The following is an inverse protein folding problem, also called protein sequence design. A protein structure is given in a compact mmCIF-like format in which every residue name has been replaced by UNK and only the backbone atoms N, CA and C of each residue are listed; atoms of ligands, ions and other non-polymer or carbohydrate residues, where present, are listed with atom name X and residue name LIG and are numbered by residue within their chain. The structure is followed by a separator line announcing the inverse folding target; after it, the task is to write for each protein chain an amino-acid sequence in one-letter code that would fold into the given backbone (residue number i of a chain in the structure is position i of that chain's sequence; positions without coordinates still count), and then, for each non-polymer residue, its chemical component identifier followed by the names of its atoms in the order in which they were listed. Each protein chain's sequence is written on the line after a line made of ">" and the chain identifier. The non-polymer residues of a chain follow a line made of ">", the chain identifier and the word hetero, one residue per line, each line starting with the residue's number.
data_IF_968766069306
#
_entry.id   IF_968766069306
#
_cell.length_a   1.000
_cell.length_b   1.000
_cell.length_c   1.000
_cell.angle_alpha   90.00
_cell.angle_beta   90.00
_cell.angle_gamma   90.00
#
_symmetry.space_group_name_H-M   'P 1'
#
loop_
_entity.id
_entity.type
_entity.pdbx_description
1 polymer ?
#
# COMPACT_ATOMS: atom_id res chain seq x y z
N UNK A 1 -5.92 56.13 3.66
CA UNK A 1 -6.22 55.05 2.99
C UNK A 1 -4.99 53.82 3.60
N UNK A 2 -4.94 53.00 4.53
CA UNK A 2 -3.99 52.25 4.93
C UNK A 2 -4.36 50.68 4.51
N UNK A 3 -4.05 50.14 3.28
CA UNK A 3 -4.63 48.69 3.24
C UNK A 3 -3.37 47.69 3.27
N UNK A 4 -4.49 47.13 4.35
CA UNK A 4 -3.62 45.72 4.71
C UNK A 4 -3.83 44.68 3.78
N UNK A 5 -2.77 44.44 3.35
CA UNK A 5 -2.27 43.22 2.59
C UNK A 5 -2.18 42.04 3.90
N UNK A 6 -3.51 41.28 3.70
CA UNK A 6 -3.98 39.77 4.49
C UNK A 6 -2.81 39.21 3.19
N UNK A 7 -1.40 38.81 3.74
CA UNK A 7 -1.09 37.34 3.07
C UNK A 7 -1.52 36.18 3.87
N UNK A 8 -2.46 35.61 2.85
CA UNK A 8 -2.32 34.59 3.19
C UNK A 8 -1.72 33.33 3.74
N UNK A 9 -1.59 33.10 4.83
CA UNK A 9 -0.27 31.91 5.47
C UNK A 9 -0.93 30.49 4.69
N UNK A 10 -0.88 29.83 2.76
CA UNK A 10 -1.32 28.80 3.32
C UNK A 10 -0.29 27.24 4.28
N UNK A 11 -1.28 27.34 4.90
CA UNK A 11 -0.92 26.30 5.74
C UNK A 11 -0.64 24.62 4.87
N UNK A 12 0.58 24.46 4.66
CA UNK A 12 1.18 23.07 4.28
C UNK A 12 0.24 21.86 5.07
N UNK A 13 -0.61 21.12 4.00
CA UNK A 13 -1.44 20.28 5.21
C UNK A 13 0.26 18.87 5.16
N UNK A 14 0.17 18.45 5.92
CA UNK A 14 1.16 17.39 6.27
C UNK A 14 0.86 16.43 5.52
N UNK A 15 2.49 15.98 5.12
CA UNK A 15 2.73 14.62 4.09
C UNK A 15 1.33 13.57 5.18
N UNK A 16 0.69 12.24 4.34
CA UNK A 16 0.83 11.07 4.46
C UNK A 16 1.47 10.59 5.18
N UNK A 17 1.15 10.07 6.90
CA UNK A 17 1.74 8.72 7.64
C UNK A 17 1.43 7.69 7.57
N UNK A 18 1.79 6.43 7.24
CA UNK A 18 2.17 5.40 6.81
C UNK A 18 2.03 4.78 8.58
N UNK A 19 1.25 4.31 8.73
CA UNK A 19 0.85 4.06 10.45
C UNK A 19 1.03 1.95 10.10
N UNK A 20 0.64 1.65 11.48
CA UNK A 20 1.30 0.18 11.57
C UNK A 20 -0.94 -0.47 11.43
N UNK A 21 -1.01 -1.10 10.53
CA UNK A 21 -2.09 -2.29 10.33
C UNK A 21 -2.62 -3.00 12.05
N UNK A 22 -3.72 -3.15 12.06
CA UNK A 22 -3.77 -4.36 13.45
C UNK A 22 -3.79 -5.96 12.35
N UNK A 23 -3.21 -7.39 13.24
CA UNK A 23 -3.48 -8.16 12.49
C UNK A 23 -4.59 -8.48 11.83
N UNK A 24 -4.11 -8.87 10.44
CA UNK A 24 -5.49 -9.63 9.29
C UNK A 24 -5.05 -10.83 8.92
N UNK A 25 -6.79 -11.44 8.93
CA UNK A 25 -6.73 -12.61 8.72
C UNK A 25 -6.85 -12.90 6.73
N UNK A 26 -6.85 -13.99 6.25
CA UNK A 26 -6.50 -14.71 5.13
C UNK A 26 -8.09 -14.15 4.03
N UNK A 27 -7.74 -13.43 3.29
CA UNK A 27 -9.09 -14.12 2.15
C UNK A 27 -9.69 -15.60 2.24
N UNK A 28 -11.09 -15.51 2.33
CA UNK A 28 -11.46 -16.47 1.92
C UNK A 28 -11.43 -16.97 0.66
N UNK A 29 -10.78 -16.91 -0.27
CA UNK A 29 -10.38 -17.11 -1.57
C UNK A 29 -9.33 -16.18 -2.02
N UNK A 30 -8.71 -16.67 -2.92
CA UNK A 30 -7.40 -15.86 -3.67
C UNK A 30 -6.36 -15.84 -2.81
N UNK A 31 -5.96 -14.68 -3.27
CA UNK A 31 -4.23 -14.78 -2.60
C UNK A 31 -4.58 -13.20 -2.00
N UNK A 32 -3.73 -12.77 -0.98
CA UNK A 32 -2.95 -11.24 -0.56
C UNK A 32 -1.87 -11.28 0.12
N UNK A 33 -0.74 -9.87 -0.36
CA UNK A 33 0.55 -9.62 0.14
C UNK A 33 0.02 -9.10 1.52
N UNK A 34 0.70 -9.39 2.38
CA UNK A 34 1.20 -8.71 3.63
C UNK A 34 2.57 -7.81 3.07
N UNK A 35 2.48 -6.65 3.98
CA UNK A 35 3.80 -6.22 3.83
C UNK A 35 4.03 -5.47 5.00
N UNK A 36 5.41 -5.54 5.24
CA UNK A 36 5.86 -4.80 6.64
C UNK A 36 6.98 -3.70 6.11
N UNK A 37 7.40 -2.72 6.74
CA UNK A 37 8.41 -1.63 6.42
C UNK A 37 9.91 -2.36 6.88
N UNK A 38 10.46 -2.47 5.67
CA UNK A 38 11.75 -2.37 6.07
C UNK A 38 13.00 -1.99 7.28
N UNK A 39 12.22 -0.77 7.39
CA UNK A 39 13.19 -0.10 8.22
C UNK A 39 13.29 -0.31 9.84
N UNK A 40 12.20 -0.32 10.23
CA UNK A 40 10.93 -0.92 11.41
C UNK A 40 10.12 -2.10 11.41
N UNK A 41 10.21 -3.31 10.72
CA UNK A 41 9.46 -3.96 10.30
C UNK A 41 8.09 -3.85 10.73
N UNK A 42 7.15 -2.84 10.90
CA UNK A 42 6.01 -2.72 10.95
C UNK A 42 5.06 -3.24 10.02
N UNK A 43 4.18 -3.65 10.50
CA UNK A 43 3.12 -4.37 9.57
C UNK A 43 2.35 -2.95 8.95
N UNK A 44 2.65 -2.80 7.64
CA UNK A 44 2.23 -1.36 7.05
C UNK A 44 0.68 -1.58 5.91
N UNK A 45 0.77 -2.40 4.99
CA UNK A 45 0.09 -2.95 3.92
C UNK A 45 -0.57 -4.35 4.08
N UNK A 46 -1.78 -4.33 3.51
CA UNK A 46 -2.25 -5.82 3.01
C UNK A 46 -2.71 -5.63 1.37
N UNK A 47 -2.37 -6.55 0.84
CA UNK A 47 -2.63 -5.90 -0.84
C UNK A 47 -3.84 -7.21 -1.46
N UNK A 48 -4.91 -7.20 -1.99
CA UNK A 48 -5.93 -8.02 -2.46
C UNK A 48 -6.00 -7.35 -3.85
N UNK A 49 -6.39 -8.34 -4.72
CA UNK A 49 -6.82 -7.75 -6.35
C UNK A 49 -7.85 -7.00 -5.92
N UNK A 50 -7.45 -5.67 -6.35
CA UNK A 50 -8.10 -4.36 -6.92
C UNK A 50 -8.40 -3.76 -5.92
N UNK A 51 -7.34 -4.00 -4.36
CA UNK A 51 -7.75 -2.99 -3.21
C UNK A 51 -6.58 -3.24 -2.24
N UNK A 52 -5.93 -2.05 -1.83
CA UNK A 52 -4.63 -1.50 -0.71
C UNK A 52 -5.38 -1.27 0.50
N UNK A 53 -5.00 -2.19 1.08
CA UNK A 53 -5.49 -1.77 2.88
C UNK A 53 -4.33 -0.91 3.53
N UNK A 54 -4.20 -0.08 4.39
CA UNK A 54 -3.06 1.08 4.73
C UNK A 54 -3.83 1.35 6.41
N UNK A 55 -3.10 1.88 7.14
CA UNK A 55 -2.95 2.85 7.68
C UNK A 55 -2.47 4.08 7.60
N UNK A 56 -3.57 5.08 7.43
CA UNK A 56 -3.18 6.42 7.13
C UNK A 56 -3.54 6.87 8.37
N UNK A 57 -2.50 8.29 8.31
CA UNK A 57 -3.20 9.40 9.98
C UNK A 57 -3.39 8.50 10.63
N UNK A 58 -3.10 7.55 11.23
CA UNK A 58 -3.79 6.89 12.42
C UNK A 58 -5.51 6.27 11.86
N UNK A 59 -5.66 6.10 10.72
CA UNK A 59 -6.89 5.39 10.50
C UNK A 59 -6.32 4.22 9.35
N UNK A 60 -7.39 3.53 9.44
CA UNK A 60 -7.43 1.99 8.58
C UNK A 60 -8.03 2.50 7.22
N UNK A 61 -7.52 2.36 6.16
CA UNK A 61 -7.90 2.98 4.50
C UNK A 61 -8.05 2.02 3.92
N UNK A 62 -9.41 1.76 2.81
CA UNK A 62 -9.35 0.68 1.82
C UNK A 62 -9.21 1.22 0.60
N UNK A 63 -7.96 1.30 -0.26
CA UNK A 63 -7.81 2.40 -1.29
C UNK A 63 -8.33 1.26 -2.54
N UNK A 64 -9.42 1.64 -3.67
CA UNK A 64 -9.51 0.90 -4.35
C UNK A 64 -7.95 1.00 -5.22
N UNK A 65 -8.45 0.10 -5.88
CA UNK A 65 -7.21 -0.14 -7.83
C UNK A 65 -7.73 1.00 -8.71
N UNK A 66 -7.27 2.05 -8.73
CA UNK A 66 -7.52 2.89 -10.02
C UNK A 66 -6.77 2.26 -11.37
N UNK A 67 -5.64 2.04 -11.48
CA UNK A 67 -4.82 1.49 -12.11
C UNK A 67 -3.77 -0.09 -12.20
N UNK A 68 -3.50 -0.79 -12.60
CA UNK A 68 -2.79 -1.68 -12.47
C UNK A 68 -2.00 -2.72 -13.63
N UNK A 69 -1.05 -3.22 -13.70
CA UNK A 69 -0.29 -3.19 -14.84
C UNK A 69 1.51 -3.63 -13.95
N UNK A 70 1.98 -4.24 -15.07
CA UNK A 70 3.19 -5.24 -15.19
C UNK A 70 2.69 -6.66 -14.81
N UNK A 71 4.02 -7.60 -14.82
CA UNK A 71 4.00 -8.98 -14.80
C UNK A 71 3.31 -9.33 -13.47
N UNK A 72 2.21 -9.66 -13.28
CA UNK A 72 1.84 -10.23 -11.99
C UNK A 72 1.93 -11.48 -11.52
N UNK A 73 1.65 -11.98 -10.46
CA UNK A 73 1.71 -13.60 -10.09
C UNK A 73 0.43 -13.55 -8.80
N UNK A 74 0.05 -14.83 -8.72
CA UNK A 74 -1.34 -14.94 -7.67
C UNK A 74 -2.05 -14.01 -7.68
N UNK A 75 -2.37 -13.77 -8.79
CA UNK A 75 -4.17 -12.80 -8.96
C UNK A 75 -3.53 -11.06 -8.33
N UNK A 76 -1.85 -10.57 -7.88
CA UNK A 76 -1.68 -9.50 -8.05
C UNK A 76 -0.95 -8.97 -9.11
N UNK A 77 -0.69 -7.74 -9.48
CA UNK A 77 -0.11 -7.05 -10.29
C UNK A 77 1.12 -6.96 -9.80
N UNK A 78 2.66 -6.37 -10.56
CA UNK A 78 3.52 -6.09 -10.00
C UNK A 78 3.69 -4.20 -9.42
N UNK A 79 3.07 -3.75 -10.20
CA UNK A 79 2.47 -2.45 -10.35
C UNK A 79 1.23 -2.10 -9.87
N UNK A 80 0.74 -1.35 -9.22
CA UNK A 80 -0.86 -0.59 -8.86
C UNK A 80 -0.87 0.44 -8.60
N UNK A 81 -1.50 1.48 -8.95
CA UNK A 81 -2.39 3.29 -8.57
C UNK A 81 -3.48 2.31 -7.92
N UNK A 82 -3.64 3.06 -6.54
CA UNK A 82 -4.35 3.33 -5.91
C UNK A 82 -5.30 4.10 -5.93
N UNK A 83 -6.35 4.39 -5.42
CA UNK A 83 -6.70 6.06 -5.39
C UNK A 83 -8.01 6.04 -4.15
N UNK A 84 -7.84 6.88 -3.07
CA UNK A 84 -9.03 6.91 -2.56
C UNK A 84 -8.98 7.96 -1.00
N UNK A 85 -10.29 8.73 -0.76
CA UNK A 85 -9.76 9.36 0.63
C UNK A 85 -8.84 10.38 0.65
N UNK A 86 -8.78 11.52 -0.65
CA UNK A 86 -7.74 12.38 -1.23
C UNK A 86 -6.17 11.98 -1.39
N UNK A 87 -5.80 10.57 -1.42
CA UNK A 87 -4.51 9.95 -1.39
C UNK A 87 -4.40 8.98 -2.65
N UNK A 88 -3.28 8.84 -3.31
CA UNK A 88 -2.93 8.25 -4.26
C UNK A 88 -1.88 7.26 -3.69
N UNK A 89 -2.05 5.92 -3.49
CA UNK A 89 -1.13 5.34 -3.42
C UNK A 89 -0.34 4.15 -5.06
N UNK A 90 1.17 4.42 -4.77
CA UNK A 90 1.41 3.69 -5.89
C UNK A 90 2.08 2.35 -5.28
N UNK A 91 2.06 1.28 -5.56
CA UNK A 91 2.94 0.20 -5.24
C UNK A 91 3.12 -0.31 -6.07
N UNK A 92 4.74 -0.56 -5.97
CA UNK A 92 5.90 -1.29 -7.06
C UNK A 92 5.95 -2.57 -6.39
N UNK A 93 5.84 -4.14 -6.75
CA UNK A 93 6.15 -5.02 -6.06
C UNK A 93 6.65 -6.28 -7.01
N UNK A 94 7.73 -7.24 -6.36
CA UNK A 94 8.28 -8.42 -6.87
C UNK A 94 8.00 -9.38 -6.20
N UNK A 95 7.10 -10.47 -6.87
CA UNK A 95 6.71 -11.81 -6.36
C UNK A 95 7.92 -12.50 -6.90
N UNK A 96 8.29 -13.61 -5.57
CA UNK A 96 9.25 -14.52 -6.00
C UNK A 96 8.32 -15.55 -5.60
N UNK A 97 8.26 -16.63 -6.46
CA UNK A 97 8.10 -18.37 -5.85
C UNK A 97 9.35 -18.98 -5.59
N UNK A 98 9.33 -19.72 -4.40
CA UNK A 98 10.41 -20.21 -4.05
C UNK A 98 9.71 -21.95 -3.76
N UNK A 99 10.59 -22.69 -4.37
CA UNK A 99 9.95 -24.64 -4.24
C UNK A 99 9.71 -24.43 -2.33
N UNK A 100 10.48 -24.42 -1.50
CA UNK A 100 10.11 -24.43 -0.55
C UNK A 100 8.38 -23.98 0.37
N UNK A 101 7.69 -22.92 -1.00
CA UNK A 101 6.72 -22.21 -0.50
C UNK A 101 5.42 -23.14 -0.96
N UNK A 102 4.81 -23.61 -0.31
CA UNK A 102 3.22 -24.14 -0.89
C UNK A 102 2.20 -22.88 -0.26
N UNK A 103 0.96 -22.67 -1.48
CA UNK A 103 -0.07 -21.78 -1.04
C UNK A 103 -0.12 -20.22 -0.97
N UNK A 104 1.71 -20.20 -1.52
CA UNK A 104 2.35 -18.43 -1.38
C UNK A 104 3.08 -18.61 -2.43
N UNK A 105 3.93 -16.98 -2.10
CA UNK A 105 5.13 -16.39 -2.47
C UNK A 105 5.84 -15.69 -1.39
N UNK A 106 6.67 -15.34 -1.24
CA UNK A 106 7.97 -13.88 -1.12
C UNK A 106 7.84 -12.70 -1.83
N UNK A 107 7.23 -11.97 -1.39
CA UNK A 107 7.52 -10.74 -1.96
C UNK A 107 8.72 -9.49 -1.58
N UNK A 108 9.99 -10.23 -2.56
CA UNK A 108 11.12 -9.54 -2.11
C UNK A 108 11.95 -8.55 -1.94
N UNK A 109 11.24 -7.20 -2.78
CA UNK A 109 10.95 -5.94 -2.88
C UNK A 109 9.97 -5.57 -3.47
N UNK A 110 9.49 -4.17 -2.77
CA UNK A 110 8.30 -3.67 -3.03
C UNK A 110 8.76 -1.83 -2.73
N UNK A 111 8.14 -1.64 -2.93
CA UNK A 111 7.50 0.75 -2.48
C UNK A 111 6.37 0.55 -2.59
N UNK A 112 5.70 1.50 -1.12
CA UNK A 112 4.81 1.62 -1.26
C UNK A 112 4.97 3.89 -1.64
N UNK A 113 4.55 4.04 -2.51
CA UNK A 113 4.69 6.06 -2.77
C UNK A 113 2.94 6.42 -2.27
N UNK A 114 3.23 7.29 -1.43
CA UNK A 114 1.89 8.29 -0.60
C UNK A 114 2.44 9.21 -0.93
N UNK A 115 0.94 9.85 -2.30
CA UNK A 115 0.89 11.38 -2.18
C UNK A 115 -0.67 11.77 -2.00
N UNK A 116 -0.53 13.05 -1.60
CA UNK A 116 -2.11 13.84 -1.24
C UNK A 116 -2.24 15.23 -1.92
N UNK A 117 -2.85 14.65 -3.15
CA UNK A 117 -2.54 15.93 -4.02
C UNK A 117 -1.42 16.63 -4.31
N UNK A 118 -1.23 18.08 -4.25
CA UNK A 118 0.37 18.79 -4.55
C UNK A 118 1.29 18.67 -3.01
N UNK A 119 1.19 17.95 -2.37
CA UNK A 119 1.60 18.18 -0.85
C UNK A 119 3.14 16.90 -1.15
N UNK A 120 4.08 17.04 -0.45
CA UNK A 120 5.15 15.75 -0.05
C UNK A 120 4.63 14.60 -0.10
N UNK A 121 5.28 13.93 -0.86
CA UNK A 121 5.30 12.58 -1.08
C UNK A 121 5.77 11.87 -0.19
N UNK A 122 5.24 10.37 -0.02
CA UNK A 122 6.54 9.33 0.86
C UNK A 122 6.88 8.72 0.54
N UNK A 123 7.96 7.48 0.55
CA UNK A 123 8.26 6.51 -0.36
C UNK A 123 8.63 5.57 1.07
N UNK A 124 8.48 4.70 1.28
CA UNK A 124 8.60 3.42 2.10
C UNK A 124 8.50 2.05 1.42
N UNK A 125 10.07 1.88 1.91
CA UNK A 125 10.53 0.38 0.94
C UNK A 125 10.34 -0.33 1.93
N UNK A 126 9.54 -1.88 1.32
CA UNK A 126 8.58 -2.78 2.08
C UNK A 126 8.93 -4.43 1.51
N UNK A 127 8.76 -5.46 2.07
CA UNK A 127 8.90 -6.64 1.60
C UNK A 127 8.02 -7.42 2.27
N UNK A 128 7.92 -8.11 2.05
CA UNK A 128 6.35 -9.39 3.14
C UNK A 128 6.66 -10.82 1.96
N UNK A 129 5.11 -11.50 2.16
CA UNK A 129 4.34 -12.62 1.78
C UNK A 129 3.41 -12.53 1.07
N UNK A 130 3.30 -13.48 0.03
CA UNK A 130 1.58 -13.46 -0.29
C UNK A 130 1.76 -14.75 0.31
N UNK A 131 0.48 -14.90 0.84
CA UNK A 131 -0.67 -16.14 1.12
C UNK A 131 -1.96 -16.33 0.57
N UNK A 132 -1.90 -17.79 -0.17
CA UNK A 132 -3.31 -17.43 -0.92
C UNK A 132 -4.21 -18.76 0.14
N UNK A 133 -5.49 -18.40 -0.08
CA UNK A 133 -6.29 -19.45 0.27
C UNK A 133 -6.25 -20.70 -0.01
N UNK A 134 -6.35 -21.86 1.22
CA UNK A 134 -6.39 -23.44 0.64
C UNK A 134 -7.41 -23.43 -0.39
N UNK A 135 -7.06 -23.72 -1.51
CA UNK A 135 -8.00 -24.64 -2.85
C UNK A 135 -9.28 -25.09 -1.69
N UNK A 136 -10.26 -25.14 -2.27
CA UNK A 136 -11.54 -26.20 -2.17
C UNK A 136 -11.11 -27.72 -2.41
N UNK A 137 -10.34 -28.17 -1.51
CA UNK A 137 -10.27 -30.27 -1.97
C UNK A 137 -11.39 -30.02 -1.70
#
# INVERSE_FOLDING_TARGET
>A
MMLLTIVAMAQAAAAPVLGTLPKQALPEKGCAAYLWAVQDQRFVAMVEPGRLRVMLDGKQADLPAAEAGGTGALGLASTTRYAGQGVTATLDMTITQRETLQDGAIVSDATIRLARGNQDEIIVPVGGLVGCAPAAR
#
